data_IF_305954986611
#
_entry.id   IF_305954986611
#
_cell.length_a   1.000
_cell.length_b   1.000
_cell.length_c   1.000
_cell.angle_alpha   90.00
_cell.angle_beta   90.00
_cell.angle_gamma   90.00
#
_symmetry.space_group_name_H-M   'P 1'
#
loop_
_entity.id
_entity.type
_entity.pdbx_description
1 polymer ?
#
# COMPACT_ATOMS: atom_id res chain seq x y z
N UNK A 1 21.85 2.04 16.59
CA UNK A 1 20.72 0.90 16.83
C UNK A 1 19.91 0.37 15.39
N UNK A 2 19.58 1.16 14.86
CA UNK A 2 18.87 0.99 13.79
C UNK A 2 19.31 0.30 12.70
N UNK A 3 20.57 0.76 12.04
CA UNK A 3 21.48 0.18 10.91
C UNK A 3 22.33 -1.39 11.75
N UNK A 4 22.87 -1.66 12.49
CA UNK A 4 22.77 -2.59 13.48
C UNK A 4 22.05 -3.67 13.02
N UNK A 5 20.56 -2.91 13.85
CA UNK A 5 19.25 -3.97 13.51
C UNK A 5 19.02 -3.81 12.07
N UNK A 6 19.19 -3.47 11.26
CA UNK A 6 18.92 -3.82 9.87
C UNK A 6 19.94 -4.90 9.26
N UNK A 7 21.22 -4.79 9.76
CA UNK A 7 22.50 -5.68 9.33
C UNK A 7 21.93 -6.65 9.93
N UNK A 8 21.84 -7.05 11.03
CA UNK A 8 21.58 -8.10 11.79
C UNK A 8 20.54 -8.81 11.23
N UNK A 9 19.00 -8.51 10.82
CA UNK A 9 17.81 -8.99 10.15
C UNK A 9 18.53 -9.63 8.82
N UNK A 10 19.18 -8.12 7.94
CA UNK A 10 19.89 -8.68 6.72
C UNK A 10 20.47 -10.48 6.90
N UNK A 11 21.59 -10.04 7.79
CA UNK A 11 22.44 -11.43 7.99
C UNK A 11 21.55 -12.81 8.32
N UNK A 12 20.46 -12.78 9.27
CA UNK A 12 20.17 -13.48 9.76
C UNK A 12 19.08 -14.17 8.28
N UNK A 13 18.39 -13.92 7.85
CA UNK A 13 17.69 -14.15 6.78
C UNK A 13 18.06 -14.48 5.28
N UNK A 14 19.51 -13.83 5.00
CA UNK A 14 20.66 -14.90 3.99
C UNK A 14 20.96 -15.85 4.73
N UNK A 15 21.54 -15.71 5.73
CA UNK A 15 22.33 -17.00 6.48
C UNK A 15 21.93 -18.11 6.61
N UNK A 16 20.49 -18.42 7.02
CA UNK A 16 19.58 -19.69 6.80
C UNK A 16 20.28 -20.13 5.27
N UNK A 17 20.07 -18.95 3.98
CA UNK A 17 20.16 -19.75 2.91
C UNK A 17 21.76 -20.16 2.47
N UNK A 18 22.69 -19.28 2.91
CA UNK A 18 23.91 -19.49 2.69
C UNK A 18 24.71 -20.34 3.08
N UNK A 19 23.99 -20.83 4.90
CA UNK A 19 24.32 -22.04 5.16
C UNK A 19 24.16 -23.40 4.66
N UNK A 20 22.29 -23.12 4.02
CA UNK A 20 22.12 -24.48 3.06
C UNK A 20 22.68 -24.88 1.46
N UNK A 21 22.95 -23.23 1.34
CA UNK A 21 23.67 -23.96 0.35
C UNK A 21 25.29 -24.10 0.49
N UNK A 22 25.68 -23.86 1.50
CA UNK A 22 27.18 -24.33 1.67
C UNK A 22 26.85 -26.15 2.32
N UNK A 23 26.10 -26.69 2.96
CA UNK A 23 26.17 -27.51 3.38
C UNK A 23 25.90 -28.82 1.98
N UNK A 24 25.26 -27.73 0.61
CA UNK A 24 25.17 -28.33 -1.25
C UNK A 24 26.11 -28.60 -1.35
N UNK A 25 27.25 -27.71 -1.64
CA UNK A 25 28.60 -27.11 -2.13
C UNK A 25 29.70 -28.02 -1.38
N UNK A 26 29.53 -28.58 -0.20
CA UNK A 26 30.49 -29.05 0.54
C UNK A 26 32.17 -28.06 0.54
N UNK A 27 32.73 -28.87 1.15
CA UNK A 27 34.15 -28.03 1.35
C UNK A 27 34.87 -27.14 2.36
N UNK A 28 34.96 -26.63 2.13
CA UNK A 28 35.52 -25.05 2.54
C UNK A 28 34.57 -24.27 2.88
N UNK A 29 33.82 -24.07 1.91
CA UNK A 29 32.54 -23.36 1.92
C UNK A 29 31.60 -23.29 3.03
N UNK A 30 31.31 -24.47 3.07
CA UNK A 30 30.12 -24.84 4.43
C UNK A 30 31.08 -24.61 5.93
N UNK A 31 32.44 -25.41 5.30
CA UNK A 31 32.51 -24.79 7.09
C UNK A 31 32.41 -23.01 7.63
N UNK A 32 33.18 -21.95 6.10
CA UNK A 32 33.35 -20.27 6.17
C UNK A 32 31.70 -19.76 6.84
N UNK A 33 30.81 -20.93 5.93
CA UNK A 33 29.09 -20.37 6.19
C UNK A 33 28.64 -20.63 7.34
N UNK A 34 28.99 -21.67 7.71
CA UNK A 34 28.47 -22.37 9.18
C UNK A 34 29.29 -21.41 10.21
N UNK A 35 30.35 -21.06 10.47
CA UNK A 35 31.22 -20.13 11.52
C UNK A 35 31.35 -19.03 11.08
N UNK A 36 30.30 -18.32 10.23
CA UNK A 36 29.56 -17.09 10.24
C UNK A 36 28.40 -16.75 10.41
N UNK A 37 27.64 -18.39 10.14
CA UNK A 37 26.33 -18.11 10.92
C UNK A 37 26.09 -18.33 12.22
N UNK A 38 26.86 -19.26 12.98
CA UNK A 38 26.77 -19.23 14.40
C UNK A 38 27.78 -17.70 15.22
N UNK A 39 28.92 -17.11 14.48
CA UNK A 39 28.98 -16.20 14.64
C UNK A 39 27.98 -14.74 14.72
N UNK A 40 27.18 -14.53 13.57
CA UNK A 40 25.51 -14.04 13.77
C UNK A 40 24.80 -14.45 14.70
N UNK A 41 24.60 -15.65 15.35
CA UNK A 41 23.51 -15.95 16.43
C UNK A 41 24.32 -15.41 17.63
N UNK A 42 25.40 -16.21 18.22
CA UNK A 42 26.14 -15.67 18.60
C UNK A 42 25.88 -14.40 19.28
N UNK A 43 26.41 -13.13 18.61
CA UNK A 43 25.69 -12.17 18.50
C UNK A 43 24.67 -11.78 19.10
N UNK A 44 23.76 -12.42 18.59
CA UNK A 44 22.04 -12.15 18.87
C UNK A 44 21.82 -12.65 20.26
N UNK A 45 21.91 -13.53 20.82
CA UNK A 45 22.48 -14.20 21.84
C UNK A 45 22.32 -13.04 23.01
N UNK A 46 24.10 -12.64 22.62
CA UNK A 46 24.88 -11.97 23.76
C UNK A 46 23.55 -10.73 23.72
N UNK A 47 23.56 -9.78 22.43
CA UNK A 47 22.64 -8.91 22.32
C UNK A 47 21.49 -8.79 23.11
N UNK A 48 20.88 -9.92 22.99
CA UNK A 48 19.17 -10.17 23.75
C UNK A 48 19.80 -10.23 24.77
N UNK A 49 20.29 -11.22 25.80
CA UNK A 49 20.88 -11.49 26.98
C UNK A 49 21.28 -10.15 27.61
N UNK A 50 22.39 -9.67 26.76
CA UNK A 50 22.61 -8.18 27.70
C UNK A 50 21.42 -7.25 27.94
N UNK A 51 20.41 -7.20 26.75
CA UNK A 51 18.62 -6.83 26.93
C UNK A 51 17.88 -7.18 28.29
N UNK A 52 17.78 -8.44 28.40
CA UNK A 52 17.29 -9.04 29.43
C UNK A 52 17.76 -8.36 30.63
N UNK A 53 19.26 -8.78 30.75
CA UNK A 53 20.11 -8.58 32.22
C UNK A 53 19.58 -6.76 32.38
N UNK A 54 19.97 -6.35 31.39
CA UNK A 54 19.82 -4.85 31.75
C UNK A 54 18.27 -4.64 32.58
N UNK A 55 17.44 -4.69 31.98
CA UNK A 55 16.20 -5.21 32.60
C UNK A 55 16.00 -5.03 33.54
N UNK A 56 16.57 -6.96 34.21
CA UNK A 56 16.42 -7.32 35.33
C UNK A 56 17.34 -6.55 36.22
N UNK A 57 18.13 -6.36 36.27
CA UNK A 57 19.24 -5.92 37.26
C UNK A 57 19.96 -4.04 36.94
N UNK A 58 19.26 -3.70 35.85
CA UNK A 58 20.09 -2.35 35.94
C UNK A 58 19.12 -1.29 36.43
N UNK A 59 19.08 0.04 36.32
CA UNK A 59 18.84 1.05 37.05
C UNK A 59 17.99 1.36 35.73
N UNK A 60 17.51 0.59 34.74
CA UNK A 60 16.98 1.62 33.56
C UNK A 60 15.23 1.97 33.78
N UNK A 61 15.19 2.92 32.68
CA UNK A 61 13.90 3.87 32.90
C UNK A 61 12.41 3.08 32.46
N UNK A 62 12.12 3.55 34.05
CA UNK A 62 10.52 2.95 34.46
C UNK A 62 9.33 2.70 33.15
N UNK A 63 9.58 3.43 32.33
CA UNK A 63 8.39 3.46 31.15
C UNK A 63 8.03 2.05 30.61
N UNK A 64 9.13 1.11 30.86
CA UNK A 64 8.98 -0.61 30.61
C UNK A 64 8.44 -1.70 31.24
N UNK A 65 6.96 -1.25 32.07
CA UNK A 65 7.08 -2.14 32.96
C UNK A 65 6.90 -3.56 32.75
N UNK A 66 6.19 -3.63 31.14
CA UNK A 66 5.93 -5.29 30.51
C UNK A 66 7.51 -6.21 30.57
N UNK A 67 8.78 -5.49 30.75
CA UNK A 67 9.25 -6.74 30.64
C UNK A 67 9.74 -6.94 32.42
N UNK A 68 9.18 -6.50 33.39
CA UNK A 68 9.46 -6.83 34.57
C UNK A 68 8.61 -7.98 34.72
N UNK A 69 7.46 -8.60 33.78
CA UNK A 69 6.82 -9.83 34.05
C UNK A 69 8.16 -11.30 34.06
N UNK A 70 7.95 -12.15 35.19
CA UNK A 70 9.30 -13.13 35.70
C UNK A 70 9.42 -14.05 34.97
N UNK A 71 7.86 -14.69 34.42
CA UNK A 71 8.01 -15.37 33.88
C UNK A 71 8.43 -15.93 31.76
N UNK A 72 7.97 -14.43 31.80
CA UNK A 72 8.48 -13.76 30.11
C UNK A 72 9.62 -13.74 30.13
N UNK A 73 9.92 -13.48 31.30
CA UNK A 73 12.13 -13.55 31.21
C UNK A 73 12.60 -14.98 31.08
N UNK A 74 12.00 -15.52 32.32
CA UNK A 74 12.66 -16.79 32.06
C UNK A 74 12.54 -18.06 30.98
N UNK A 75 11.04 -17.65 30.28
CA UNK A 75 10.69 -18.00 29.40
C UNK A 75 11.93 -17.86 27.77
N UNK A 76 12.14 -16.03 28.13
CA UNK A 76 13.33 -16.06 26.89
C UNK A 76 14.83 -16.05 27.14
N UNK A 77 15.22 -16.36 28.23
CA UNK A 77 16.47 -16.73 29.14
C UNK A 77 16.42 -18.50 28.37
N UNK A 78 15.52 -19.34 28.58
CA UNK A 78 15.39 -20.31 28.18
C UNK A 78 15.83 -20.87 26.61
N UNK A 79 14.56 -20.17 25.81
CA UNK A 79 14.92 -20.00 24.32
C UNK A 79 15.84 -19.58 24.20
N UNK A 80 17.18 -18.74 24.28
CA UNK A 80 18.74 -18.14 24.19
C UNK A 80 19.09 -19.42 24.69
N UNK A 81 18.86 -20.20 25.82
CA UNK A 81 19.64 -21.17 26.28
C UNK A 81 19.50 -22.43 24.94
N UNK A 82 18.28 -22.86 24.95
CA UNK A 82 17.79 -23.77 23.48
C UNK A 82 18.76 -23.24 22.34
N UNK A 83 18.60 -22.35 21.67
CA UNK A 83 19.24 -21.78 20.75
C UNK A 83 20.93 -21.97 21.11
N UNK A 84 21.45 -21.70 22.11
CA UNK A 84 22.61 -21.78 22.40
C UNK A 84 23.28 -23.11 22.08
N UNK A 85 22.72 -24.36 23.09
CA UNK A 85 22.36 -25.84 22.76
C UNK A 85 22.11 -25.90 21.27
N UNK A 86 21.76 -25.95 20.08
CA UNK A 86 21.04 -25.81 18.99
C UNK A 86 22.25 -25.60 18.10
N UNK A 87 22.99 -24.09 18.46
CA UNK A 87 24.21 -24.02 17.48
C UNK A 87 25.56 -24.54 18.01
N UNK A 88 25.49 -24.87 19.45
CA UNK A 88 27.15 -25.75 19.37
C UNK A 88 26.64 -26.94 19.13
N UNK A 89 25.72 -27.84 19.03
CA UNK A 89 25.29 -28.82 17.84
C UNK A 89 25.99 -28.91 16.43
N UNK A 90 25.22 -27.83 15.50
CA UNK A 90 25.67 -27.08 15.11
C UNK A 90 27.36 -27.32 14.38
N UNK A 91 27.75 -26.31 15.32
CA UNK A 91 29.25 -25.96 15.94
C UNK A 91 30.31 -27.47 15.80
N UNK A 92 29.66 -28.15 16.60
CA UNK A 92 30.34 -29.90 17.00
C UNK A 92 30.22 -30.68 15.74
N UNK A 93 29.41 -30.22 15.12
CA UNK A 93 28.70 -31.20 13.27
C UNK A 93 29.60 -30.39 12.26
N UNK A 94 30.01 -29.06 12.19
CA UNK A 94 30.96 -28.25 11.27
C UNK A 94 32.19 -28.61 11.39
N UNK A 95 32.49 -28.96 12.91
CA UNK A 95 34.11 -29.36 13.18
C UNK A 95 34.57 -30.73 12.70
N UNK A 96 33.75 -31.40 11.86
CA UNK A 96 34.14 -32.80 11.53
C UNK A 96 35.56 -32.97 11.79
N UNK A 97 35.86 -34.23 12.23
CA UNK A 97 37.34 -34.40 12.93
C UNK A 97 37.92 -34.59 14.10
N UNK A 98 37.31 -33.62 14.93
CA UNK A 98 37.45 -33.95 16.40
C UNK A 98 37.49 -34.94 17.14
N UNK A 99 38.33 -35.39 18.03
CA UNK A 99 38.44 -36.52 19.20
C UNK A 99 36.67 -36.84 19.93
N UNK A 100 35.76 -36.60 19.37
CA UNK A 100 34.66 -36.38 19.66
C UNK A 100 33.83 -37.47 18.73
N UNK A 101 32.72 -38.21 19.10
CA UNK A 101 31.79 -39.29 18.31
C UNK A 101 30.57 -38.42 17.35
N UNK A 102 31.25 -39.05 16.41
CA UNK A 102 30.07 -37.54 15.16
C UNK A 102 29.00 -38.38 15.29
N UNK A 103 28.05 -38.01 15.47
CA UNK A 103 26.54 -37.24 15.73
C UNK A 103 26.15 -38.03 13.77
N UNK A 104 25.04 -38.60 13.73
CA UNK A 104 24.84 -39.16 12.26
C UNK A 104 23.85 -37.76 11.41
N UNK A 105 23.85 -37.99 10.49
CA UNK A 105 22.54 -36.93 10.14
C UNK A 105 21.33 -36.79 10.40
N UNK A 106 20.49 -38.35 10.77
CA UNK A 106 19.24 -37.89 11.20
C UNK A 106 19.41 -37.83 12.76
N UNK A 107 20.32 -38.49 13.47
CA UNK A 107 20.93 -37.75 14.88
C UNK A 107 20.76 -35.87 15.24
N UNK A 108 21.64 -35.24 13.85
CA UNK A 108 21.95 -33.61 14.26
C UNK A 108 20.55 -33.30 13.67
N UNK A 109 19.32 -33.52 12.52
CA UNK A 109 18.73 -33.15 12.53
C UNK A 109 17.23 -33.53 13.30
N UNK A 110 17.63 -34.42 13.92
CA UNK A 110 16.42 -34.29 14.87
C UNK A 110 16.48 -33.72 16.06
N UNK A 111 18.00 -33.34 16.50
CA UNK A 111 18.58 -33.14 18.18
C UNK A 111 18.47 -31.11 18.04
N UNK A 112 19.21 -31.14 16.64
CA UNK A 112 19.22 -29.75 16.06
C UNK A 112 18.08 -28.72 16.07
N UNK A 113 16.87 -29.51 15.13
CA UNK A 113 15.56 -29.10 14.90
C UNK A 113 15.01 -29.20 16.23
N UNK A 114 14.85 -30.06 17.20
CA UNK A 114 13.87 -29.87 18.16
C UNK A 114 14.10 -28.42 18.77
N UNK A 115 15.31 -28.35 19.38
CA UNK A 115 16.14 -26.90 20.31
C UNK A 115 15.83 -26.26 19.59
N UNK A 116 15.40 -25.77 18.51
CA UNK A 116 15.16 -24.50 17.65
C UNK A 116 13.82 -24.47 17.56
N UNK A 117 13.05 -25.47 16.99
CA UNK A 117 11.69 -25.49 16.56
C UNK A 117 10.89 -25.53 18.09
N UNK A 118 10.54 -25.98 19.54
CA UNK A 118 10.20 -26.28 20.45
C UNK A 118 10.80 -25.61 21.41
N UNK A 119 12.12 -25.55 21.39
CA UNK A 119 12.85 -24.47 22.90
C UNK A 119 13.19 -23.72 22.53
N UNK A 120 13.88 -23.20 21.44
CA UNK A 120 14.19 -21.53 20.64
C UNK A 120 12.66 -20.77 20.33
N UNK A 121 11.70 -21.47 19.55
CA UNK A 121 11.16 -21.19 18.86
C UNK A 121 9.78 -20.99 19.46
N UNK A 122 9.48 -21.88 20.24
CA UNK A 122 8.35 -22.36 20.98
C UNK A 122 8.21 -21.39 22.32
N UNK A 123 9.33 -21.52 23.50
CA UNK A 123 9.80 -20.72 24.36
C UNK A 123 9.26 -18.87 23.68
N UNK A 124 10.43 -18.87 23.47
CA UNK A 124 10.15 -16.85 22.97
C UNK A 124 8.86 -17.24 22.07
N UNK A 125 8.14 -17.66 21.14
CA UNK A 125 6.82 -17.20 20.70
C UNK A 125 5.72 -16.89 22.60
N UNK A 126 5.80 -18.07 22.83
CA UNK A 126 5.00 -18.51 24.36
C UNK A 126 5.47 -16.81 24.86
N UNK A 127 6.69 -16.17 25.53
CA UNK A 127 6.96 -15.20 25.71
C UNK A 127 6.45 -14.05 25.43
N UNK A 128 6.70 -13.82 24.13
CA UNK A 128 5.97 -12.82 23.49
C UNK A 128 4.20 -12.88 23.39
N UNK A 129 3.82 -13.82 23.91
CA UNK A 129 2.10 -14.06 23.49
C UNK A 129 2.08 -13.37 25.34
N UNK A 130 2.73 -13.80 26.29
CA UNK A 130 2.67 -13.13 27.28
C UNK A 130 3.15 -11.80 27.75
N UNK A 131 4.09 -11.52 26.77
CA UNK A 131 4.56 -9.79 27.08
C UNK A 131 3.50 -8.77 26.41
N UNK A 132 2.86 -9.26 25.41
CA UNK A 132 2.17 -8.53 24.90
C UNK A 132 2.63 -7.47 24.23
N UNK A 133 3.54 -7.39 23.42
CA UNK A 133 4.85 -6.46 22.96
C UNK A 133 3.77 -5.42 22.01
N UNK A 134 3.72 -4.02 22.32
CA UNK A 134 3.23 -3.22 22.11
C UNK A 134 2.94 -3.45 20.53
N UNK A 135 1.93 -3.36 19.13
CA UNK A 135 1.85 -3.17 18.18
C UNK A 135 2.33 -1.33 18.43
N UNK A 136 3.25 -1.37 18.32
CA UNK A 136 3.60 0.36 18.05
C UNK A 136 2.36 1.19 17.41
N UNK A 137 1.95 0.50 16.60
CA UNK A 137 0.83 0.81 15.83
C UNK A 137 -0.55 0.86 16.27
N UNK A 138 -0.93 1.98 16.81
CA UNK A 138 -2.26 2.76 17.42
C UNK A 138 -2.76 2.80 16.27
N UNK A 139 -3.79 2.06 15.68
CA UNK A 139 -4.44 2.54 14.88
C UNK A 139 -5.83 2.94 15.33
N UNK A 140 -6.69 3.99 15.24
CA UNK A 140 -8.08 3.78 15.67
C UNK A 140 -8.23 3.11 14.46
N UNK A 141 -9.45 2.13 15.03
CA UNK A 141 -10.37 1.28 13.89
C UNK A 141 -10.68 1.78 12.47
N UNK A 142 -9.50 1.11 11.30
CA UNK A 142 -9.50 1.66 10.08
C UNK A 142 -10.88 0.81 9.69
N UNK A 143 -11.85 2.30 8.87
CA UNK A 143 -13.31 1.51 8.14
C UNK A 143 -12.84 1.05 6.93
N UNK A 144 -12.34 -0.31 6.76
CA UNK A 144 -12.72 -1.11 5.79
C UNK A 144 -13.88 -1.61 5.12
N UNK A 145 -13.71 -1.35 4.01
CA UNK A 145 -14.75 -1.75 2.81
C UNK A 145 -14.97 -3.76 3.21
N UNK A 146 -16.29 -3.82 3.35
CA UNK A 146 -16.69 -5.33 3.30
C UNK A 146 -17.05 -5.68 2.14
N UNK A 147 -16.41 -4.99 0.80
CA UNK A 147 -17.14 -5.66 -0.43
C UNK A 147 -16.00 -6.70 -0.55
N UNK A 148 -16.61 -7.77 -1.44
CA UNK A 148 -15.80 -8.58 -2.04
C UNK A 148 -15.76 -8.73 -3.35
N UNK A 149 -14.64 -9.03 -3.85
CA UNK A 149 -15.12 -8.93 -5.55
C UNK A 149 -15.31 -10.98 -5.95
N UNK A 150 -15.55 -11.20 -6.99
CA UNK A 150 -15.69 -12.16 -7.74
C UNK A 150 -14.62 -12.80 -8.09
N UNK A 151 -14.64 -14.11 -9.20
CA UNK A 151 -13.23 -14.45 -10.49
C UNK A 151 -13.57 -12.87 -11.29
N UNK A 152 -14.39 -12.15 -11.67
CA UNK A 152 -14.52 -11.22 -12.90
C UNK A 152 -14.88 -10.06 -12.02
N UNK A 153 -14.81 -8.80 -11.71
CA UNK A 153 -15.12 -7.40 -11.46
C UNK A 153 -15.61 -6.69 -12.64
N UNK A 154 -15.45 -6.46 -13.68
CA UNK A 154 -15.41 -6.09 -14.66
C UNK A 154 -16.74 -4.34 -14.34
N UNK A 155 -16.96 -4.01 -15.53
CA UNK A 155 -17.86 -2.59 -15.25
C UNK A 155 -19.22 -2.55 -14.64
N UNK A 156 -19.76 -3.98 -14.77
CA UNK A 156 -21.54 -4.03 -14.10
C UNK A 156 -20.99 -4.70 -12.65
N UNK A 157 -19.78 -4.79 -12.53
CA UNK A 157 -19.55 -5.31 -10.97
C UNK A 157 -20.65 -4.67 -9.69
N UNK A 158 -20.90 -3.36 -9.86
CA UNK A 158 -21.83 -2.96 -8.94
C UNK A 158 -23.18 -3.05 -9.01
N UNK A 159 -23.86 -3.10 -10.24
CA UNK A 159 -25.00 -3.62 -10.51
C UNK A 159 -25.26 -4.89 -10.56
N UNK A 160 -24.06 -5.92 -11.40
CA UNK A 160 -24.70 -7.28 -10.81
C UNK A 160 -24.78 -7.69 -9.83
N UNK A 161 -23.86 -6.98 -9.00
CA UNK A 161 -23.91 -7.20 -7.18
C UNK A 161 -25.09 -6.20 -6.45
N UNK A 162 -26.13 -5.97 -7.24
CA UNK A 162 -27.16 -5.19 -6.62
C UNK A 162 -26.73 -4.06 -5.93
N UNK A 163 -25.74 -3.39 -5.92
CA UNK A 163 -25.05 -2.56 -4.74
C UNK A 163 -25.39 -1.02 -5.35
N UNK A 164 -25.43 -0.57 -6.20
CA UNK A 164 -26.25 0.41 -6.25
C UNK A 164 -27.63 1.26 -5.82
N UNK A 165 -27.13 2.40 -5.63
CA UNK A 165 -28.10 3.13 -4.94
C UNK A 165 -29.34 3.79 -6.11
N UNK A 166 -30.70 3.41 -5.63
CA UNK A 166 -31.58 3.64 -6.84
C UNK A 166 -31.24 5.51 -7.13
N UNK A 167 -31.59 5.65 -7.96
CA UNK A 167 -31.49 7.21 -8.07
C UNK A 167 -32.97 8.05 -8.80
N UNK A 168 -33.24 9.07 -8.68
CA UNK A 168 -34.64 9.87 -9.51
C UNK A 168 -33.97 9.87 -10.93
N UNK A 169 -35.08 10.87 -11.73
CA UNK A 169 -34.47 11.14 -13.40
C UNK A 169 -33.48 12.27 -13.36
N UNK A 170 -33.23 12.76 -12.10
CA UNK A 170 -32.00 13.64 -12.14
C UNK A 170 -30.85 13.45 -11.77
N UNK A 171 -30.39 12.29 -11.11
CA UNK A 171 -29.73 11.39 -10.84
C UNK A 171 -29.49 11.63 -9.29
N UNK A 172 -30.19 11.91 -8.41
CA UNK A 172 -30.33 11.98 -7.28
C UNK A 172 -30.40 11.16 -6.14
N UNK A 173 -29.66 10.24 -5.63
CA UNK A 173 -30.24 8.98 -4.14
C UNK A 173 -31.61 9.26 -4.09
N UNK A 174 -32.10 8.25 -4.10
CA UNK A 174 -33.26 8.01 -3.56
C UNK A 174 -33.55 7.31 -1.80
N UNK A 175 -31.91 7.02 -1.34
CA UNK A 175 -32.10 6.00 -0.34
C UNK A 175 -30.62 6.32 0.27
N UNK A 176 -30.37 5.59 1.27
CA UNK A 176 -29.00 5.63 2.38
C UNK A 176 -28.01 7.48 2.31
N UNK A 177 -27.44 7.82 2.53
CA UNK A 177 -26.37 8.49 3.06
C UNK A 177 -26.57 9.72 1.65
N UNK A 178 -26.57 9.39 1.06
CA UNK A 178 -26.77 10.72 -0.41
C UNK A 178 -28.24 11.12 -0.75
N UNK A 179 -29.37 10.41 0.29
CA UNK A 179 -30.48 10.98 0.10
C UNK A 179 -30.83 12.14 -0.64
N UNK A 180 -31.37 12.38 -1.76
CA UNK A 180 -31.49 13.44 -2.31
C UNK A 180 -30.92 14.51 -3.14
N UNK A 181 -29.09 13.56 -2.91
CA UNK A 181 -27.84 14.74 -3.40
C UNK A 181 -27.80 13.70 -4.49
N UNK A 182 -27.14 14.34 -5.45
CA UNK A 182 -26.13 13.63 -7.18
C UNK A 182 -24.89 14.01 -6.76
N UNK A 183 -24.01 12.49 -6.64
CA UNK A 183 -22.78 12.71 -6.74
C UNK A 183 -22.14 12.74 -7.89
N UNK A 184 -21.50 13.80 -7.97
CA UNK A 184 -20.92 14.50 -8.85
C UNK A 184 -19.41 13.51 -9.06
N UNK A 185 -18.63 14.17 -7.85
CA UNK A 185 -17.15 13.23 -7.86
C UNK A 185 -16.93 12.44 -6.88
N UNK A 186 -15.36 12.30 -6.57
CA UNK A 186 -14.75 11.12 -5.75
C UNK A 186 -15.26 11.31 -3.93
N UNK A 187 -15.03 12.78 -3.87
CA UNK A 187 -15.77 13.44 -2.58
C UNK A 187 -16.85 14.36 -2.39
N UNK A 188 -17.26 15.12 -1.55
CA UNK A 188 -18.66 15.64 -1.47
C UNK A 188 -17.83 17.05 -1.70
N UNK A 189 -16.97 17.68 -0.42
CA UNK A 189 -16.35 18.49 -0.82
C UNK A 189 -14.98 18.25 0.30
N UNK A 190 -14.15 18.94 -0.73
CA UNK A 190 -12.35 18.98 -0.90
C UNK A 190 -12.13 19.71 0.72
N UNK A 191 -12.83 20.62 0.88
CA UNK A 191 -12.65 20.93 2.52
C UNK A 191 -12.66 20.21 3.74
N UNK A 192 -13.28 19.12 3.80
CA UNK A 192 -13.68 17.91 4.42
C UNK A 192 -11.85 17.27 4.84
N UNK A 193 -11.21 17.33 3.85
CA UNK A 193 -9.38 17.37 4.42
C UNK A 193 -8.49 18.24 4.95
N UNK A 194 -9.44 19.39 5.42
CA UNK A 194 -8.61 20.53 6.08
C UNK A 194 -7.81 19.60 7.26
N UNK A 195 -6.82 20.07 7.68
CA UNK A 195 -5.70 19.56 8.45
C UNK A 195 -4.40 20.60 8.82
N UNK A 196 -4.04 20.38 10.00
CA UNK A 196 -3.27 21.01 10.33
C UNK A 196 -1.41 20.84 9.07
N UNK A 197 -1.77 19.93 8.45
CA UNK A 197 -0.98 19.70 7.65
C UNK A 197 -1.32 20.19 6.30
N UNK A 198 -2.89 20.55 6.05
CA UNK A 198 -3.11 20.39 4.65
C UNK A 198 -4.40 21.79 4.83
N UNK A 199 -3.56 23.18 4.22
CA UNK A 199 -4.55 24.10 4.11
C UNK A 199 -4.74 24.17 2.65
N UNK A 200 -6.74 23.75 2.56
CA UNK A 200 -7.48 23.40 1.36
C UNK A 200 -7.54 24.89 0.58
N UNK A 201 -7.43 25.93 1.66
CA UNK A 201 -7.73 27.14 0.69
C UNK A 201 -6.20 27.53 -0.20
N UNK A 202 -5.25 26.65 -0.19
CA UNK A 202 -3.79 26.81 -0.73
C UNK A 202 -3.97 26.08 -2.15
N UNK A 203 -4.88 25.37 -1.74
CA UNK A 203 -5.07 24.00 -3.45
C UNK A 203 -5.66 24.85 -4.23
N UNK A 204 -5.03 24.58 -5.55
CA UNK A 204 -5.60 25.71 -6.74
C UNK A 204 -7.46 25.09 -6.92
N UNK A 205 -8.40 26.02 -7.27
CA UNK A 205 -9.88 25.93 -7.43
C UNK A 205 -10.26 24.67 -8.56
N UNK A 206 -9.34 24.43 -9.72
CA UNK A 206 -9.27 23.57 -10.35
C UNK A 206 -9.13 21.98 -10.05
N UNK A 207 -8.23 22.07 -9.52
CA UNK A 207 -7.48 20.20 -8.75
C UNK A 207 -8.60 20.30 -7.45
N UNK A 208 -9.53 21.00 -6.60
CA UNK A 208 -10.40 20.88 -5.74
C UNK A 208 -11.87 20.29 -6.91
N UNK A 209 -11.92 21.26 -7.56
CA UNK A 209 -13.07 21.46 -8.81
C UNK A 209 -13.46 19.60 -9.37
N UNK A 210 -11.94 19.15 -9.64
CA UNK A 210 -11.88 17.82 -10.04
C UNK A 210 -12.30 16.83 -9.44
N UNK A 211 -11.84 16.85 -8.03
CA UNK A 211 -12.28 15.57 -6.97
C UNK A 211 -13.44 15.96 -6.50
N UNK A 212 -14.28 17.08 -6.47
CA UNK A 212 -15.68 17.52 -5.94
C UNK A 212 -16.71 16.88 -7.84
N UNK A 213 -16.24 17.29 -8.94
CA UNK A 213 -16.80 17.01 -9.65
C UNK A 213 -16.44 16.04 -11.03
N UNK A 214 -15.49 14.68 -10.75
CA UNK A 214 -15.00 14.48 -11.20
C UNK A 214 -15.42 13.58 -12.58
N UNK A 215 -17.01 13.09 -12.34
CA UNK A 215 -18.03 13.24 -13.62
C UNK A 215 -17.76 14.06 -14.32
N UNK A 216 -17.55 15.46 -14.46
CA UNK A 216 -17.48 16.37 -15.35
C UNK A 216 -16.27 16.55 -16.17
N UNK A 217 -15.23 15.32 -16.07
CA UNK A 217 -13.67 15.15 -16.64
C UNK A 217 -13.75 14.02 -16.93
N UNK A 218 -13.16 14.40 -18.32
CA UNK A 218 -12.38 13.28 -18.55
C UNK A 218 -10.99 12.76 -18.64
N UNK A 219 -10.89 11.87 -18.28
CA UNK A 219 -9.43 10.87 -18.02
C UNK A 219 -8.58 10.45 -18.64
N UNK A 220 -7.52 11.13 -19.32
CA UNK A 220 -6.93 9.86 -20.06
C UNK A 220 -5.49 9.36 -19.50
N UNK A 221 -5.24 8.09 -19.23
CA UNK A 221 -4.35 7.34 -18.72
C UNK A 221 -3.45 6.94 -19.23
N UNK A 222 -2.09 7.07 -19.51
CA UNK A 222 -0.98 6.55 -19.82
C UNK A 222 -0.02 5.51 -18.78
N UNK A 223 0.80 4.89 -19.19
CA UNK A 223 1.54 4.00 -18.22
C UNK A 223 2.89 3.47 -18.46
N UNK A 224 3.81 3.79 -17.62
CA UNK A 224 5.34 3.34 -17.58
C UNK A 224 5.68 2.54 -17.13
N UNK A 225 5.95 1.45 -17.40
CA UNK A 225 6.38 0.19 -16.82
C UNK A 225 7.99 0.34 -16.40
N UNK A 226 8.36 0.43 -15.31
CA UNK A 226 10.10 0.50 -14.81
C UNK A 226 10.89 -0.87 -15.49
N UNK A 227 12.01 -0.50 -16.14
CA UNK A 227 12.70 -1.54 -16.56
C UNK A 227 12.77 -2.70 -15.12
N UNK A 228 12.80 -3.86 -15.99
CA UNK A 228 12.53 -5.46 -15.21
C UNK A 228 11.37 -5.58 -14.90
N UNK A 229 10.43 -4.75 -15.01
CA UNK A 229 8.97 -4.79 -14.37
C UNK A 229 7.83 -5.09 -16.16
N UNK A 230 8.94 -4.27 -16.76
CA UNK A 230 8.28 -4.59 -18.28
C UNK A 230 7.56 -6.02 -18.59
N UNK A 231 8.28 -7.11 -18.59
CA UNK A 231 7.76 -8.26 -19.17
C UNK A 231 6.81 -9.19 -17.66
N UNK A 232 6.87 -8.97 -16.50
CA UNK A 232 6.15 -9.04 -15.45
C UNK A 232 4.68 -7.98 -15.67
N UNK A 233 4.35 -6.90 -15.95
CA UNK A 233 3.06 -6.37 -16.28
C UNK A 233 2.71 -6.85 -17.27
N UNK A 234 3.48 -7.36 -18.87
CA UNK A 234 2.70 -8.46 -19.41
C UNK A 234 2.25 -9.83 -19.37
N UNK A 235 2.73 -10.15 -18.47
CA UNK A 235 2.44 -11.20 -17.75
C UNK A 235 1.14 -11.57 -16.92
N UNK A 236 1.30 -10.36 -15.83
CA UNK A 236 0.05 -10.08 -15.31
C UNK A 236 -1.27 -9.47 -16.03
N UNK A 237 -1.03 -8.52 -17.17
CA UNK A 237 -1.81 -7.91 -17.74
C UNK A 237 -2.64 -9.30 -18.53
N UNK A 238 -1.91 -10.19 -18.85
CA UNK A 238 -2.40 -11.40 -20.09
C UNK A 238 -3.12 -12.79 -18.54
N UNK A 239 -2.56 -12.64 -17.58
CA UNK A 239 -2.99 -13.87 -17.08
C UNK A 239 -3.93 -13.54 -16.16
N UNK A 240 -3.74 -12.08 -15.29
CA UNK A 240 -4.62 -11.63 -14.26
C UNK A 240 -5.39 -11.20 -14.42
N UNK A 241 -5.04 -9.71 -14.79
CA UNK A 241 -5.83 -8.54 -14.96
C UNK A 241 -6.87 -8.67 -16.23
N UNK A 242 -6.49 -9.17 -17.11
CA UNK A 242 -7.73 -9.52 -17.89
C UNK A 242 -9.02 -10.62 -17.78
N UNK A 243 -8.76 -11.67 -17.00
CA UNK A 243 -9.74 -11.99 -16.26
C UNK A 243 -10.55 -11.15 -15.28
N UNK A 244 -10.06 -10.94 -14.29
CA UNK A 244 -10.24 -10.35 -13.71
C UNK A 244 -10.89 -9.12 -13.83
N UNK A 245 -10.67 -8.42 -14.23
CA UNK A 245 -10.99 -7.26 -14.93
C UNK A 245 -10.87 -6.03 -13.76
N UNK A 246 -9.88 -6.03 -13.30
CA UNK A 246 -9.73 -5.04 -12.24
C UNK A 246 -7.81 -4.48 -11.83
N UNK A 247 -7.53 -3.32 -12.31
CA UNK A 247 -6.37 -2.30 -12.24
C UNK A 247 -5.75 -3.06 -13.84
N UNK A 248 -6.23 -2.94 -14.79
CA UNK A 248 -6.11 -3.14 -16.40
C UNK A 248 -5.84 -1.62 -16.77
N UNK A 249 -4.22 -1.36 -16.09
CA UNK A 249 -3.75 -0.38 -17.07
C UNK A 249 -3.34 -0.84 -18.17
N UNK A 250 -3.30 0.50 -19.71
CA UNK A 250 -3.08 0.29 -20.64
C UNK A 250 -1.33 -0.23 -20.80
N UNK A 251 -0.66 -1.34 -21.56
CA UNK A 251 0.71 -1.43 -21.40
C UNK A 251 1.25 0.04 -22.10
N UNK A 252 2.57 -0.28 -22.21
CA UNK A 252 2.92 0.79 -23.39
C UNK A 252 2.70 1.02 -24.28
N UNK A 253 3.00 -0.85 -25.28
CA UNK A 253 2.56 -0.61 -26.77
C UNK A 253 1.49 -0.09 -27.30
N UNK A 254 0.23 -0.52 -26.22
CA UNK A 254 -1.25 0.27 -26.24
C UNK A 254 -1.10 1.94 -26.16
N UNK A 255 -0.47 2.26 -25.26
CA UNK A 255 -0.05 3.74 -25.25
C UNK A 255 0.30 4.52 -26.31
N UNK A 256 1.22 3.46 -27.24
CA UNK A 256 1.65 4.10 -28.27
C UNK A 256 0.63 3.72 -29.12
N UNK A 257 0.54 2.80 -29.45
CA UNK A 257 -1.11 2.85 -30.24
C UNK A 257 -1.75 3.39 -30.60
N UNK A 258 -2.52 4.07 -29.34
CA UNK A 258 -3.97 4.61 -28.97
C UNK A 258 -3.34 6.19 -29.24
N UNK A 259 -1.49 6.46 -29.18
CA UNK A 259 -1.71 7.85 -29.83
C UNK A 259 -2.21 8.38 -30.74
N UNK A 260 -2.40 8.03 -32.23
CA UNK A 260 -2.57 7.98 -33.43
C UNK A 260 -4.09 8.15 -33.37
N UNK A 261 -4.86 7.13 -32.68
CA UNK A 261 -6.54 7.09 -32.89
C UNK A 261 -6.86 8.45 -32.01
N UNK A 262 -8.27 9.02 -31.91
CA UNK A 262 -8.77 9.59 -31.15
C UNK A 262 -8.94 8.88 -29.72
N UNK A 263 -8.55 9.46 -28.53
CA UNK A 263 -8.15 9.03 -27.46
C UNK A 263 -9.41 8.63 -26.74
N UNK A 264 -8.74 6.32 -26.84
CA UNK A 264 -9.65 5.96 -27.00
C UNK A 264 -11.21 6.42 -26.21
N UNK A 265 -12.23 6.24 -26.37
CA UNK A 265 -13.70 7.08 -25.49
C UNK A 265 -13.72 6.15 -24.21
N UNK A 266 -13.47 6.90 -22.98
CA UNK A 266 -13.32 5.58 -21.83
C UNK A 266 -14.52 5.97 -21.41
N UNK A 267 -15.59 4.72 -21.23
CA UNK A 267 -16.50 4.80 -19.82
C UNK A 267 -15.88 5.23 -18.95
N UNK A 268 -16.51 6.18 -17.85
CA UNK A 268 -16.28 6.74 -16.97
C UNK A 268 -17.66 7.17 -16.10
N UNK A 269 -17.74 6.26 -15.42
CA UNK A 269 -19.15 6.39 -14.44
C UNK A 269 -18.86 6.58 -13.10
N UNK A 270 -19.83 7.25 -12.19
CA UNK A 270 -19.80 7.61 -11.17
C UNK A 270 -21.31 7.56 -10.16
N UNK A 271 -21.46 6.75 -9.11
CA UNK A 271 -22.40 6.80 -8.79
C UNK A 271 -22.79 6.78 -7.44
N UNK A 272 -23.37 6.79 -6.40
CA UNK A 272 -24.02 6.53 -4.88
C UNK A 272 -23.87 4.67 -5.42
N UNK A 273 -23.47 4.47 -4.10
CA UNK A 273 -23.79 2.72 -3.84
C UNK A 273 -24.52 2.57 -2.37
N UNK A 274 -25.16 1.62 -1.87
CA UNK A 274 -25.33 0.90 -0.32
C UNK A 274 -24.20 1.07 0.46
N UNK A 275 -24.16 1.86 1.17
CA UNK A 275 -23.20 2.57 2.71
C UNK A 275 -23.46 1.02 3.52
N UNK A 276 -24.30 1.14 3.71
CA UNK A 276 -24.50 -0.57 4.77
C UNK A 276 -23.81 -1.94 4.32
N UNK A 277 -24.24 -2.23 2.62
CA UNK A 277 -22.79 -3.07 2.29
C UNK A 277 -21.75 -2.95 2.44
N UNK A 278 -21.75 -1.63 1.94
CA UNK A 278 -19.79 -1.74 1.76
C UNK A 278 -19.47 -1.24 3.21
N UNK A 279 -20.16 -1.05 3.89
CA UNK A 279 -19.73 -0.37 5.57
C UNK A 279 -18.78 0.23 6.24
N UNK A 280 -18.83 1.23 5.40
CA UNK A 280 -18.09 2.52 5.16
C UNK A 280 -19.42 3.96 4.74
N UNK A 281 -19.25 4.92 5.22
CA UNK A 281 -20.10 6.06 5.16
C UNK A 281 -20.35 6.89 4.16
N UNK A 282 -21.39 7.04 3.13
CA UNK A 282 -21.27 7.94 2.27
C UNK A 282 -20.70 7.18 1.03
N UNK A 283 -20.96 5.95 0.60
CA UNK A 283 -20.13 5.39 -0.56
C UNK A 283 -20.55 5.26 -1.94
N UNK A 284 -19.30 5.79 -2.71
CA UNK A 284 -20.03 6.15 -3.97
C UNK A 284 -19.04 5.03 -5.09
N UNK A 285 -19.17 4.92 -5.90
CA UNK A 285 -18.76 3.62 -6.97
C UNK A 285 -18.21 4.93 -8.34
N UNK A 286 -16.77 4.73 -8.58
CA UNK A 286 -16.53 5.10 -9.68
C UNK A 286 -15.64 3.68 -11.15
N UNK A 287 -16.31 3.74 -11.96
CA UNK A 287 -16.11 2.61 -12.44
C UNK A 287 -16.09 3.13 -13.83
N UNK A 288 -14.44 2.91 -14.82
CA UNK A 288 -13.57 3.15 -15.97
C UNK A 288 -13.81 2.00 -16.52
N UNK A 289 -14.03 2.10 -18.21
CA UNK A 289 -13.97 0.93 -19.17
C UNK A 289 -13.15 1.29 -20.30
N UNK A 290 -12.85 0.45 -21.28
CA UNK A 290 -12.34 0.68 -22.18
C UNK A 290 -13.84 0.61 -23.39
N UNK A 291 -14.09 1.74 -24.41
CA UNK A 291 -15.05 1.66 -25.29
C UNK A 291 -14.12 1.15 -26.61
N UNK A 292 -14.95 0.20 -27.75
CA UNK A 292 -14.48 0.31 -28.54
C UNK A 292 -15.12 1.25 -29.60
N UNK A 293 -14.65 1.68 -30.72
CA UNK A 293 -14.84 2.28 -31.66
C UNK A 293 -17.13 2.91 -32.44
N UNK A 294 -17.32 1.03 -31.94
CA UNK A 294 -18.89 1.09 -32.04
C UNK A 294 -19.92 1.31 -31.02
N UNK A 295 -19.41 2.04 -29.78
CA UNK A 295 -19.71 2.47 -28.21
C UNK A 295 -19.70 1.03 -27.06
N UNK A 296 -19.67 0.00 -27.66
CA UNK A 296 -19.52 -1.12 -26.67
C UNK A 296 -18.41 -1.38 -25.76
N UNK A 297 -18.80 -1.71 -24.44
CA UNK A 297 -17.71 -1.38 -23.66
C UNK A 297 -17.06 -2.69 -23.92
N UNK A 298 -15.59 -3.04 -23.90
CA UNK A 298 -14.61 -3.76 -23.61
C UNK A 298 -14.18 -4.59 -22.62
N UNK A 299 -13.52 -3.65 -21.96
CA UNK A 299 -13.13 -4.03 -20.78
C UNK A 299 -13.21 -3.13 -19.78
N UNK A 300 -13.38 -3.53 -18.33
CA UNK A 300 -12.70 -2.67 -17.29
C UNK A 300 -11.63 -1.97 -17.02
N UNK A 301 -11.47 -0.76 -17.09
CA UNK A 301 -9.60 -0.45 -16.44
C UNK A 301 -9.95 -0.88 -14.85
N UNK A 302 -11.24 0.12 -14.19
CA UNK A 302 -11.01 -0.74 -12.47
C UNK A 302 -12.70 -0.16 -12.69
N UNK A 303 -13.01 -1.03 -11.42
CA UNK A 303 -14.12 -0.68 -10.52
C UNK A 303 -13.86 -0.62 -8.90
N UNK A 304 -14.40 0.68 -8.19
CA UNK A 304 -13.16 1.08 -7.23
C UNK A 304 -14.84 2.04 -6.44
N UNK A 305 -14.43 1.74 -5.09
CA UNK A 305 -15.56 2.07 -4.02
C UNK A 305 -14.99 3.47 -3.15
N UNK A 306 -15.40 4.66 -3.34
CA UNK A 306 -14.51 5.41 -2.96
C UNK A 306 -15.76 5.88 -1.64
N UNK A 307 -15.25 6.18 -0.18
CA UNK A 307 -15.40 6.78 0.62
C UNK A 307 -13.90 7.50 1.38
N UNK A 308 -14.59 8.29 2.71
CA UNK A 308 -13.34 8.98 3.72
C UNK A 308 -13.53 8.51 4.71
N UNK A 309 -12.18 8.52 5.68
CA UNK A 309 -12.52 8.80 7.05
C UNK A 309 -11.42 9.71 7.57
N UNK A 310 -11.78 9.52 9.01
CA UNK A 310 -11.01 10.91 9.48
C UNK A 310 -10.63 10.04 10.63
N UNK A 311 -9.31 10.02 10.92
CA UNK A 311 -8.32 9.76 12.55
C UNK A 311 -8.65 11.06 13.22
N UNK A 312 -8.25 11.43 14.47
CA UNK A 312 -8.33 12.38 15.35
C UNK A 312 -7.29 13.58 14.20
N UNK A 313 -6.65 13.57 13.61
CA UNK A 313 -5.74 14.42 12.96
C UNK A 313 -5.67 14.94 11.83
N UNK A 314 -6.67 14.12 10.85
CA UNK A 314 -6.80 14.29 9.61
C UNK A 314 -8.12 13.51 9.18
N UNK A 315 -8.64 13.85 7.84
CA UNK A 315 -9.36 12.99 6.74
C UNK A 315 -8.36 12.35 5.58
N UNK A 316 -8.08 11.14 5.14
CA UNK A 316 -8.03 10.10 4.45
C UNK A 316 -9.31 9.85 3.38
N UNK A 317 -8.49 9.71 1.99
CA UNK A 317 -9.44 9.10 0.97
C UNK A 317 -9.12 7.41 1.19
N UNK A 318 -10.04 6.89 1.33
CA UNK A 318 -10.75 5.59 1.64
C UNK A 318 -10.72 4.56 0.39
N UNK A 319 -9.79 4.10 -0.72
CA UNK A 319 -10.48 3.46 -1.68
C UNK A 319 -10.64 2.00 -1.60
N UNK A 320 -11.60 1.59 -2.08
CA UNK A 320 -11.75 0.11 -1.97
C UNK A 320 -11.95 -0.53 -3.32
N UNK A 321 -10.70 -1.28 -4.20
CA UNK A 321 -10.75 -2.28 -5.26
C UNK A 321 -11.19 -3.48 -4.83
N UNK A 322 -12.65 -4.19 -5.28
CA UNK A 322 -13.03 -5.16 -5.07
C UNK A 322 -11.98 -6.11 -5.86
N UNK A 323 -11.61 -7.04 -5.38
CA UNK A 323 -10.69 -8.42 -5.79
C UNK A 323 -11.51 -9.73 -5.60
N UNK A 324 -10.72 -10.64 -6.19
CA UNK A 324 -11.18 -12.39 -5.56
C UNK A 324 -10.86 -12.14 -4.14
N UNK A 325 -12.20 -13.26 -3.67
CA UNK A 325 -12.47 -12.51 -2.51
C UNK A 325 -11.95 -11.78 -1.33
N UNK A 326 -11.89 -10.61 -1.50
CA UNK A 326 -12.38 -10.00 -1.08
C UNK A 326 -11.65 -8.49 -1.64
N UNK A 327 -10.94 -7.01 -1.04
CA UNK A 327 -10.68 -6.29 -1.64
C UNK A 327 -9.50 -5.91 -1.10
N UNK A 328 -8.85 -4.91 -1.93
CA UNK A 328 -7.47 -4.09 -2.23
C UNK A 328 -7.92 -2.63 -1.26
N UNK A 329 -7.71 -2.23 -0.67
CA UNK A 329 -8.12 -1.06 0.18
C UNK A 329 -6.80 0.08 -0.18
N UNK A 330 -7.06 1.07 -0.66
CA UNK A 330 -5.74 2.06 -0.62
C UNK A 330 -6.16 3.26 0.40
N UNK A 331 -5.38 3.54 1.15
CA UNK A 331 -5.60 4.79 2.26
C UNK A 331 -5.07 5.68 1.44
N UNK A 332 -5.04 6.71 1.38
CA UNK A 332 -4.10 8.17 0.93
C UNK A 332 -4.26 9.02 2.19
N UNK A 333 -3.29 10.22 1.94
CA UNK A 333 -3.16 11.31 2.86
C UNK A 333 -3.08 12.12 1.65
N UNK A 334 -3.54 13.51 1.81
CA UNK A 334 -3.27 14.54 1.39
C UNK A 334 -2.22 15.20 1.87
N UNK A 335 -1.57 15.96 1.24
CA UNK A 335 -0.58 16.77 1.54
C UNK A 335 -0.70 18.46 0.47
N UNK A 336 -0.32 19.64 0.60
CA UNK A 336 -0.42 20.76 -0.46
C UNK A 336 1.05 20.76 -0.60
N UNK A 337 2.04 20.78 -1.41
CA UNK A 337 3.26 21.18 -1.66
C UNK A 337 3.52 22.21 -2.42
N UNK A 338 3.76 23.44 -1.59
CA UNK A 338 3.62 24.66 -1.72
C UNK A 338 4.83 25.28 -3.07
N UNK A 339 6.12 24.25 -2.81
CA UNK A 339 7.57 24.52 -3.63
C UNK A 339 7.60 23.94 -4.99
N UNK A 340 6.28 23.52 -5.30
CA UNK A 340 6.01 22.45 -6.32
C UNK A 340 4.57 23.08 -6.96
N UNK A 341 3.68 23.98 -6.61
CA UNK A 341 2.71 24.03 -6.50
C UNK A 341 1.35 22.59 -7.25
N UNK A 342 1.79 22.08 -6.26
CA UNK A 342 1.19 20.28 -6.52
C UNK A 342 0.51 19.85 -5.22
N UNK A 343 -0.61 18.87 -5.48
CA UNK A 343 -1.10 18.43 -4.69
C UNK A 343 -0.82 16.81 -4.10
N UNK A 344 -0.73 16.31 -3.34
CA UNK A 344 0.06 15.09 -3.20
C UNK A 344 -1.43 14.00 -2.35
N UNK A 345 -1.36 13.25 -3.05
CA UNK A 345 -1.88 12.25 -2.14
C UNK A 345 -0.97 10.81 -2.04
N UNK A 346 -0.72 9.96 -0.90
CA UNK A 346 -0.02 9.27 -0.67
C UNK A 346 -0.52 8.35 0.83
N UNK A 347 -0.12 6.95 -0.10
CA UNK A 347 -0.61 5.42 0.84
C UNK A 347 1.34 5.40 1.65
N UNK A 348 1.99 6.56 1.70
CA UNK A 348 3.10 6.59 1.86
C UNK A 348 3.33 6.94 3.68
N UNK A 349 3.84 5.63 4.57
CA UNK A 349 4.03 6.58 5.89
C UNK A 349 4.49 7.69 6.63
N UNK A 350 4.38 8.67 6.74
CA UNK A 350 5.18 9.92 7.43
C UNK A 350 5.86 10.13 8.38
N UNK A 351 7.54 9.51 8.60
CA UNK A 351 8.15 9.45 9.50
C UNK A 351 7.80 10.07 10.88
N UNK A 352 7.42 11.34 10.68
CA UNK A 352 7.06 12.29 11.96
C UNK A 352 5.41 12.48 12.22
N UNK A 353 4.83 11.59 11.55
CA UNK A 353 2.99 11.92 11.22
C UNK A 353 2.71 10.52 10.99
N UNK A 354 2.52 9.42 11.81
CA UNK A 354 2.48 8.03 10.93
C UNK A 354 0.89 8.22 11.03
N UNK A 355 0.12 7.66 10.72
CA UNK A 355 -1.52 7.17 10.70
C UNK A 355 -1.77 6.25 9.51
N UNK A 356 -2.94 6.20 8.92
CA UNK A 356 -3.43 5.04 8.64
C UNK A 356 -3.40 4.55 7.07
N UNK A 357 -2.52 5.51 6.42
CA UNK A 357 -2.47 5.69 4.81
C UNK A 357 -1.44 4.38 4.58
N UNK A 358 -2.20 3.55 3.75
CA UNK A 358 -1.13 2.34 3.19
C UNK A 358 -2.24 1.77 2.31
N UNK A 359 -1.53 0.60 1.85
CA UNK A 359 -2.56 -0.60 0.53
C UNK A 359 -2.76 -1.67 1.23
N UNK A 360 -3.76 -2.21 1.68
CA UNK A 360 -4.18 -2.79 2.66
C UNK A 360 -4.83 -4.43 1.57
N UNK A 361 -4.72 -5.51 1.86
CA UNK A 361 -5.40 -6.52 1.29
C UNK A 361 -6.25 -7.38 2.29
N UNK A 362 -7.83 -6.70 2.29
CA UNK A 362 -9.21 -7.03 3.14
C UNK A 362 -9.26 -8.01 2.66
N UNK A 363 -9.18 -9.10 3.37
CA UNK A 363 -10.29 -10.60 3.52
C UNK A 363 -10.59 -10.45 4.10
N UNK A 364 -11.91 -11.53 4.43
CA UNK A 364 -13.04 -12.24 5.36
C UNK A 364 -12.35 -12.27 7.59
N UNK A 365 -11.41 -13.08 7.24
CA UNK A 365 -10.59 -13.08 8.49
C UNK A 365 -9.29 -12.84 8.35
N UNK A 366 -8.69 -11.90 7.46
CA UNK A 366 -7.48 -11.31 7.19
C UNK A 366 -7.21 -10.12 6.89
N UNK A 367 -6.51 -8.80 7.33
CA UNK A 367 -6.19 -7.86 6.94
C UNK A 367 -4.78 -7.87 6.96
N UNK A 368 -4.28 -7.49 5.93
CA UNK A 368 -2.64 -7.67 5.34
C UNK A 368 -2.18 -6.28 5.06
N UNK A 369 -1.62 -5.43 5.37
CA UNK A 369 -0.73 -3.96 4.90
C UNK A 369 0.55 -4.87 4.18
N UNK A 370 0.08 -4.33 2.74
CA UNK A 370 1.07 -4.75 2.07
C UNK A 370 2.23 -3.93 1.54
N UNK A 371 3.42 -4.60 0.96
CA UNK A 371 4.48 -3.84 1.02
C UNK A 371 4.66 -2.94 -0.65
N UNK A 372 3.19 -2.36 -0.86
CA UNK A 372 2.78 -1.69 -1.73
C UNK A 372 2.86 -0.39 -1.00
N UNK A 373 3.40 0.80 -1.80
CA UNK A 373 2.87 2.36 -1.96
C UNK A 373 2.29 2.80 -3.14
N UNK A 374 1.77 4.00 -2.78
CA UNK A 374 1.42 4.82 -4.13
C UNK A 374 1.30 6.15 -4.05
N UNK A 375 2.19 7.53 -4.28
CA UNK A 375 2.09 8.59 -4.66
C UNK A 375 1.39 9.24 -5.63
N UNK A 376 0.60 10.08 -5.85
CA UNK A 376 -0.26 10.54 -7.06
C UNK A 376 -0.03 12.52 -6.58
N UNK A 377 0.53 13.00 -7.34
CA UNK A 377 1.05 14.37 -7.80
C UNK A 377 0.38 14.96 -8.97
N UNK A 378 -0.81 15.87 -8.45
CA UNK A 378 -1.74 16.88 -9.19
C UNK A 378 -1.28 18.17 -9.37
N UNK A 379 -1.18 18.90 -10.40
CA UNK A 379 -0.83 20.09 -10.69
C UNK A 379 -1.46 20.66 -12.13
N UNK A 380 -2.21 21.68 -12.05
CA UNK A 380 -2.46 22.78 -13.20
C UNK A 380 -1.34 22.62 -14.05
N UNK A 381 -1.17 22.24 -15.48
CA UNK A 381 -0.63 22.82 -16.46
C UNK A 381 -0.93 23.83 -16.75
N UNK A 382 0.51 24.65 -16.52
CA UNK A 382 0.56 26.03 -17.05
C UNK A 382 0.69 26.21 -18.51
N UNK A 383 -0.05 27.13 -19.43
CA UNK A 383 0.21 27.45 -20.68
C UNK A 383 1.34 28.69 -20.77
N UNK A 384 2.40 27.39 -20.77
CA UNK A 384 3.74 28.51 -20.97
C UNK A 384 3.57 28.96 -22.80
N UNK A 385 3.20 30.22 -22.43
CA UNK A 385 3.37 31.56 -24.07
C UNK A 385 5.17 31.18 -24.24
N UNK A 386 5.47 30.34 -25.06
CA UNK A 386 6.70 30.19 -25.15
C UNK A 386 7.82 29.60 -24.83
N UNK A 387 8.16 27.79 -24.52
CA UNK A 387 9.54 27.57 -24.16
C UNK A 387 10.18 27.54 -23.24
N UNK A 388 9.48 28.08 -21.91
CA UNK A 388 10.50 28.64 -20.74
C UNK A 388 9.01 28.63 -19.66
N UNK A 389 9.28 27.46 -18.00
CA UNK A 389 8.36 27.70 -17.34
C UNK A 389 8.83 29.19 -17.08
N UNK A 390 7.45 29.44 -16.70
CA UNK A 390 7.31 31.00 -15.99
C UNK A 390 6.44 31.64 -15.46
N UNK A 391 6.04 31.95 -14.30
CA UNK A 391 4.84 32.20 -14.08
C UNK A 391 3.88 33.40 -14.62
N UNK A 392 2.99 33.53 -15.36
CA UNK A 392 2.05 34.72 -15.21
C UNK A 392 0.47 34.77 -14.05
N UNK A 393 1.02 35.58 -13.60
CA UNK A 393 -0.27 36.37 -12.91
C UNK A 393 -0.79 37.19 -13.90
N UNK A 394 -2.13 36.98 -14.21
CA UNK A 394 -3.40 37.13 -14.95
C UNK A 394 -4.34 38.76 -14.12
N UNK A 395 -3.62 39.89 -14.41
CA UNK A 395 -4.48 40.78 -13.81
C UNK A 395 -5.89 40.79 -15.02
N UNK A 396 -7.24 40.72 -14.00
CA UNK A 396 -8.16 40.89 -15.05
C UNK A 396 -9.55 40.65 -13.97
N UNK A 397 -9.94 42.24 -14.50
CA UNK A 397 -11.25 42.44 -12.69
C UNK A 397 -12.19 41.94 -12.59
N UNK A 398 -12.35 40.63 -13.05
CA UNK A 398 -14.03 40.16 -13.02
C UNK A 398 -13.46 38.57 -12.00
N UNK A 399 -14.06 38.71 -10.70
CA UNK A 399 -13.49 37.61 -9.86
C UNK A 399 -14.18 36.55 -10.39
N UNK A 400 -15.58 36.17 -10.68
CA UNK A 400 -16.25 35.63 -11.39
C UNK A 400 -16.08 34.62 -12.54
N UNK A 401 -15.70 35.61 -13.55
CA UNK A 401 -14.82 35.12 -14.56
C UNK A 401 -13.65 34.23 -14.45
N UNK A 402 -12.65 34.75 -13.70
CA UNK A 402 -11.26 33.89 -13.27
C UNK A 402 -11.26 32.63 -12.16
N UNK A 403 -12.53 32.59 -11.58
CA UNK A 403 -12.90 31.11 -10.90
C UNK A 403 -13.21 30.12 -12.05
N UNK A 404 -14.53 30.95 -13.07
CA UNK A 404 -14.43 29.56 -13.97
C UNK A 404 -13.66 29.45 -14.88
N UNK A 405 -12.96 30.13 -15.62
CA UNK A 405 -11.48 30.18 -15.92
C UNK A 405 -10.31 28.90 -15.49
N UNK A 406 -10.38 29.22 -14.10
CA UNK A 406 -8.78 28.54 -13.75
C UNK A 406 -9.76 27.50 -12.91
N UNK A 407 -10.80 26.93 -13.12
CA UNK A 407 -11.75 25.58 -12.98
C UNK A 407 -11.61 24.58 -13.74
N UNK A 408 -11.78 25.38 -15.00
CA UNK A 408 -11.22 24.75 -16.46
C UNK A 408 -10.47 24.28 -16.78
N UNK A 409 -9.53 24.76 -16.39
CA UNK A 409 -8.18 24.39 -16.53
C UNK A 409 -7.55 23.18 -16.60
N UNK A 410 -6.37 22.57 -17.58
CA UNK A 410 -5.81 21.08 -18.07
C UNK A 410 -5.00 20.88 -16.51
N UNK A 411 -5.37 19.75 -16.07
CA UNK A 411 -4.54 19.37 -14.69
C UNK A 411 -3.84 17.65 -15.47
N UNK A 412 -2.89 18.12 -15.09
CA UNK A 412 -1.97 16.33 -15.20
C UNK A 412 -1.57 15.53 -13.88
N UNK A 413 -1.79 14.62 -14.02
CA UNK A 413 -1.15 13.85 -12.20
C UNK A 413 -0.06 12.36 -13.17
N UNK A 414 0.52 12.73 -12.08
CA UNK A 414 1.67 11.20 -12.06
C UNK A 414 1.45 10.29 -10.61
N UNK A 415 0.88 9.14 -10.87
CA UNK A 415 0.90 8.22 -10.20
C UNK A 415 2.24 7.37 -10.17
N UNK A 416 2.96 7.16 -9.31
CA UNK A 416 3.89 6.29 -8.86
C UNK A 416 3.39 5.01 -8.16
N UNK A 417 3.98 3.91 -8.27
CA UNK A 417 3.66 2.96 -7.67
C UNK A 417 4.88 2.35 -7.21
N UNK A 418 5.13 1.60 -6.23
CA UNK A 418 6.25 0.58 -5.26
C UNK A 418 5.83 -0.37 -4.86
N UNK A 419 6.75 -1.66 -5.23
CA UNK A 419 6.48 -2.95 -4.66
C UNK A 419 7.57 -2.74 -3.76
N UNK A 420 8.29 -3.37 -2.15
CA UNK A 420 9.27 -3.43 -1.29
C UNK A 420 10.16 -2.60 -1.95
N UNK A 421 9.44 -1.21 -1.55
CA UNK A 421 10.21 -0.13 -2.11
C UNK A 421 10.84 0.44 -3.43
N UNK A 422 10.48 -1.02 -4.61
CA UNK A 422 11.06 -0.50 -5.83
C UNK A 422 10.07 -0.04 -6.10
N UNK A 423 10.53 1.02 -7.29
CA UNK A 423 9.56 1.49 -8.50
C UNK A 423 8.97 0.89 -9.23
N UNK A 424 8.20 0.39 -9.41
CA UNK A 424 7.45 -0.73 -11.03
C UNK A 424 6.39 -0.35 -12.15
N UNK A 425 5.89 0.70 -11.69
CA UNK A 425 4.38 1.27 -12.27
C UNK A 425 4.76 2.68 -12.29
N UNK A 426 4.59 3.85 -13.11
CA UNK A 426 3.96 4.81 -13.49
C UNK A 426 2.96 4.96 -14.46
N UNK A 427 2.27 5.92 -13.80
CA UNK A 427 1.12 6.16 -14.57
C UNK A 427 0.86 8.07 -14.67
N UNK A 428 0.42 8.23 -16.34
CA UNK A 428 0.47 9.65 -16.41
C UNK A 428 -0.67 9.67 -16.75
N UNK A 429 -1.84 10.93 -15.92
CA UNK A 429 -2.96 11.54 -16.29
C UNK A 429 -2.77 12.88 -16.93
N UNK A 430 -3.86 12.73 -17.85
CA UNK A 430 -4.82 14.25 -18.44
C UNK A 430 -5.89 14.21 -17.92
N UNK A 431 -6.23 15.30 -17.46
CA UNK A 431 -7.59 14.91 -16.97
C UNK A 431 -8.08 16.64 -17.71
N UNK A 432 -9.28 16.79 -18.39
CA UNK A 432 -10.06 17.68 -19.26
C UNK A 432 -11.21 18.28 -18.76
N UNK A 433 -11.61 19.31 -18.08
CA UNK A 433 -12.90 19.55 -18.28
C UNK A 433 -13.66 19.23 -19.05
N UNK A 434 -14.69 18.65 -19.07
CA UNK A 434 -15.63 18.56 -20.80
C UNK A 434 -16.39 19.66 -20.52
N UNK A 435 -16.54 20.74 -19.63
CA UNK A 435 -16.84 22.18 -19.87
C UNK A 435 -16.47 23.03 -21.33
N UNK A 436 -14.48 22.37 -20.93
CA UNK A 436 -13.87 22.71 -22.29
C UNK A 436 -14.28 22.51 -23.87
N UNK A 437 -14.84 21.56 -23.83
CA UNK A 437 -14.61 20.74 -25.60
C UNK A 437 -15.97 21.43 -26.12
N UNK A 438 -15.69 22.48 -27.13
CA UNK A 438 -16.94 22.64 -27.78
C UNK A 438 -17.43 21.79 -28.74
N UNK A 439 -18.98 21.57 -28.35
CA UNK A 439 -19.99 20.79 -29.20
C UNK A 439 -19.81 20.46 -30.30
#
# INVERSE_FOLDING_TARGET
MRLIYRIGILLLLTGIWLTATGILLGGTIEITLAIMFIMIVVGMILITGIGIWRVSFGSFDRSRERFRNRTARLLWTGALLCLTIGMWYALRFALRGSWLPVISIPGMVATHGMWNAIGFTGLALLAMFIMRPWLRLKFDPIPFSRLRGGLRIGTDFFTRHKLETATDKQGRALSGDHIGQSVRGLMDRFDSFQSAELNVKSVPVSIRDFYENTRDYNLIVSAQWQLGFKRAGRLYARWISRRIEQMNFPTQEQTTQNAGQEASRLLSRIFPINSERDGRNRVRAWVRGYVRPDGSVERAIYAAAYSEHSDSNRTYMNIAFPVPGGNLTSILRLEWRPQRNELLLTSREHQKSPGDQGVYLVLPLLTIRLPLNESIYVWVESKSKKGRAGFVASESTNANANAKVEADALLRARHDMWLFGIPFLQLHYEMRSERLTPA
#
